data_IF_598947380058
#
_entry.id   IF_598947380058
#
_cell.length_a   1.000
_cell.length_b   1.000
_cell.length_c   1.000
_cell.angle_alpha   90.00
_cell.angle_beta   90.00
_cell.angle_gamma   90.00
#
_symmetry.space_group_name_H-M   'P 1'
#
loop_
_entity.id
_entity.type
_entity.pdbx_description
1 polymer ?
#
# COMPACT_ATOMS: atom_id res chain seq x y z
N UNK A 1 -9.64 4.05 7.95
CA UNK A 1 -9.16 5.46 8.65
C UNK A 1 -8.17 5.97 7.49
N UNK A 2 -8.68 7.19 7.24
CA UNK A 2 -7.50 8.04 6.56
C UNK A 2 -6.71 8.66 7.21
N UNK A 3 -5.18 9.12 6.70
CA UNK A 3 -4.15 9.10 7.53
C UNK A 3 -4.69 10.35 8.21
N UNK A 4 -3.74 11.58 8.57
CA UNK A 4 -3.70 12.72 8.61
C UNK A 4 -3.13 13.25 7.34
N UNK A 5 -4.18 14.64 6.94
CA UNK A 5 -2.93 15.61 6.04
C UNK A 5 -2.16 16.54 6.38
N UNK A 6 -0.80 15.97 5.30
CA UNK A 6 0.22 16.87 6.03
C UNK A 6 0.16 17.81 4.62
N UNK A 7 1.37 18.75 4.35
CA UNK A 7 1.75 19.29 3.24
C UNK A 7 2.40 18.02 2.84
N UNK A 8 2.99 17.49 2.89
CA UNK A 8 4.41 16.55 3.04
C UNK A 8 3.09 15.14 2.19
N UNK A 9 2.27 15.04 2.04
CA UNK A 9 1.00 13.92 1.67
C UNK A 9 0.24 14.57 0.55
N UNK A 10 -0.02 15.64 0.22
CA UNK A 10 -0.99 16.24 0.04
C UNK A 10 -0.68 16.43 -2.07
N UNK A 11 0.72 16.52 -2.29
CA UNK A 11 1.39 16.55 -3.26
C UNK A 11 2.30 15.64 -3.56
N UNK A 12 2.88 14.57 -4.25
CA UNK A 12 3.92 13.95 -4.55
C UNK A 12 4.61 12.80 -3.16
N UNK A 13 3.71 12.18 -2.06
CA UNK A 13 4.04 11.80 -1.70
C UNK A 13 4.07 10.32 -1.71
N UNK A 14 3.84 9.20 -0.63
CA UNK A 14 4.13 7.74 -0.54
C UNK A 14 2.18 7.15 -0.09
N UNK A 15 1.69 6.77 -1.52
CA UNK A 15 0.83 6.20 -1.18
C UNK A 15 0.96 4.66 -0.92
N UNK A 16 0.20 4.43 0.47
CA UNK A 16 0.15 2.61 1.23
C UNK A 16 -1.54 2.33 0.23
N UNK A 17 -1.47 1.22 -0.64
CA UNK A 17 -2.88 0.95 -1.21
C UNK A 17 -3.34 -0.38 -1.08
N UNK A 18 -4.18 -1.06 0.03
CA UNK A 18 -4.90 -2.32 0.24
C UNK A 18 -6.07 -2.31 -0.90
N UNK A 19 -6.67 -3.69 -0.70
CA UNK A 19 -7.30 -3.72 -1.51
C UNK A 19 -8.72 -3.57 -1.07
N UNK A 20 -9.28 -3.99 0.06
CA UNK A 20 -10.30 -3.87 1.01
C UNK A 20 -10.43 -3.70 2.13
N UNK A 21 -11.00 -2.89 3.27
CA UNK A 21 -11.05 -2.67 4.52
C UNK A 21 -11.51 -4.53 5.03
N UNK A 22 -10.77 -5.02 5.08
CA UNK A 22 -10.85 -6.48 5.84
C UNK A 22 -10.26 -6.61 7.03
N UNK A 23 -11.57 -6.38 8.07
CA UNK A 23 -11.32 -6.74 9.23
C UNK A 23 -11.14 -8.32 9.76
N UNK A 24 -10.28 -8.93 10.04
CA UNK A 24 -10.42 -10.21 10.67
C UNK A 24 -11.85 -10.35 11.50
N UNK A 25 -12.04 -12.43 11.41
CA UNK A 25 -12.91 -12.04 12.16
C UNK A 25 -12.81 -12.05 13.75
N UNK A 26 -11.86 -12.06 14.33
CA UNK A 26 -11.45 -11.37 15.58
C UNK A 26 -11.20 -10.28 15.41
N UNK A 27 -10.84 -8.92 14.67
CA UNK A 27 -11.29 -7.78 14.76
C UNK A 27 -12.34 -7.40 14.78
N UNK A 28 -13.36 -8.21 13.73
CA UNK A 28 -14.84 -8.21 13.40
C UNK A 28 -15.49 -8.47 15.41
N UNK A 29 -15.17 -9.10 15.78
CA UNK A 29 -15.96 -10.21 17.02
C UNK A 29 -15.28 -9.20 18.27
N UNK A 30 -14.24 -7.68 18.28
CA UNK A 30 -13.80 -6.73 18.89
C UNK A 30 -14.44 -5.57 18.62
N UNK A 31 -14.87 -5.43 17.31
CA UNK A 31 -15.54 -4.61 16.72
C UNK A 31 -16.87 -4.34 17.09
N UNK A 32 -17.77 -5.46 16.85
CA UNK A 32 -19.22 -5.59 17.50
C UNK A 32 -19.32 -5.97 18.55
N UNK A 33 -18.08 -5.94 19.69
CA UNK A 33 -18.34 -6.00 21.24
C UNK A 33 -17.75 -4.27 21.39
N UNK A 34 -17.54 -3.36 20.68
CA UNK A 34 -16.95 -1.94 20.90
C UNK A 34 -18.14 -1.03 20.43
N UNK A 35 -19.61 -1.35 21.45
CA UNK A 35 -20.60 -0.24 21.32
C UNK A 35 -20.56 0.65 20.76
N UNK A 36 -19.00 1.65 20.42
CA UNK A 36 -18.87 3.11 20.44
C UNK A 36 -17.44 3.29 19.03
N UNK A 37 -17.95 3.65 18.16
CA UNK A 37 -17.41 4.50 16.96
C UNK A 37 -16.69 5.70 17.55
N UNK A 38 -15.91 5.33 18.28
CA UNK A 38 -14.86 6.62 18.48
C UNK A 38 -14.08 6.36 16.85
N UNK A 39 -13.89 7.34 16.27
CA UNK A 39 -13.45 7.67 14.86
C UNK A 39 -11.63 7.40 15.61
N UNK A 40 -10.87 6.56 15.52
CA UNK A 40 -9.76 7.32 15.64
C UNK A 40 -8.87 8.12 15.02
N UNK A 41 -8.47 8.95 15.85
CA UNK A 41 -7.99 10.20 15.41
C UNK A 41 -7.04 10.46 14.23
N UNK A 42 -7.08 11.46 13.76
CA UNK A 42 -6.45 11.34 11.83
C UNK A 42 -5.00 11.31 12.80
N UNK A 43 -3.89 10.29 12.36
CA UNK A 43 -2.12 10.84 13.17
C UNK A 43 -1.54 10.23 11.35
N UNK A 44 -0.12 10.68 11.61
CA UNK A 44 0.63 9.79 10.55
C UNK A 44 0.51 8.30 10.54
N UNK A 45 1.32 7.82 9.35
CA UNK A 45 1.18 6.31 8.80
C UNK A 45 1.49 5.39 9.87
N UNK A 46 2.58 5.57 10.04
CA UNK A 46 3.49 4.78 11.45
C UNK A 46 2.92 5.34 12.99
N UNK A 47 2.04 5.97 13.16
CA UNK A 47 1.66 6.65 14.76
C UNK A 47 0.92 5.27 15.44
N UNK A 48 2.40 4.66 16.75
CA UNK A 48 1.64 3.28 16.72
C UNK A 48 0.53 3.53 17.59
N UNK A 49 0.11 4.40 18.25
CA UNK A 49 -1.42 4.54 19.35
C UNK A 49 -2.57 4.67 18.28
N UNK A 50 -2.28 4.40 16.99
CA UNK A 50 -3.81 4.43 16.15
C UNK A 50 -3.19 3.38 15.13
N UNK A 51 -1.60 2.78 15.06
CA UNK A 51 -1.46 1.69 14.31
C UNK A 51 -1.63 0.29 15.31
N UNK A 52 -3.07 0.23 15.11
CA UNK A 52 -3.49 -1.32 15.60
C UNK A 52 -3.96 -2.76 14.85
N UNK A 53 -3.60 -2.86 13.68
CA UNK A 53 -4.05 -3.70 12.84
C UNK A 53 -2.58 -4.30 12.61
N UNK A 54 -2.37 -5.72 11.85
CA UNK A 54 -1.56 -6.48 12.16
C UNK A 54 -0.41 -6.43 10.41
N UNK A 55 -1.56 -5.55 9.93
CA UNK A 55 -1.36 -4.78 8.25
C UNK A 55 -0.63 -3.41 8.22
N UNK A 56 -0.49 -2.60 9.03
CA UNK A 56 0.15 -1.66 8.63
C UNK A 56 1.53 -2.28 10.00
N UNK A 57 1.15 -2.78 10.69
CA UNK A 57 2.65 -3.16 12.00
C UNK A 57 3.63 -4.26 10.87
N UNK A 58 2.83 -4.93 10.14
CA UNK A 58 4.05 -6.01 8.95
C UNK A 58 4.51 -4.76 8.06
N UNK A 59 3.61 -4.24 7.71
CA UNK A 59 4.49 -2.84 6.26
C UNK A 59 5.38 -2.26 7.06
N UNK A 60 5.52 -1.70 8.11
CA UNK A 60 6.04 -1.08 8.99
C UNK A 60 7.98 -1.69 9.50
N UNK A 61 7.43 -3.62 9.74
CA UNK A 61 8.40 -4.41 9.36
C UNK A 61 9.18 -4.61 8.44
N UNK A 62 8.35 -4.45 7.03
CA UNK A 62 9.03 -4.84 5.76
C UNK A 62 9.89 -3.38 5.37
N UNK A 63 9.35 -2.39 5.48
CA UNK A 63 10.09 -0.98 5.55
C UNK A 63 11.16 -0.62 6.29
N UNK A 64 11.03 -1.19 7.64
CA UNK A 64 12.73 -1.02 8.50
C UNK A 64 13.20 -2.23 7.86
N UNK A 65 13.03 -3.36 7.52
CA UNK A 65 13.96 -4.66 6.79
C UNK A 65 14.63 -3.86 5.40
N UNK A 66 14.13 -3.16 4.73
CA UNK A 66 14.42 -2.46 3.66
C UNK A 66 15.11 -1.30 3.93
N UNK A 67 15.79 -0.87 5.25
CA UNK A 67 16.49 0.26 5.37
C UNK A 67 15.51 1.89 5.61
N UNK A 68 14.43 1.56 5.91
CA UNK A 68 13.78 2.48 5.51
C UNK A 68 12.94 2.69 6.86
N UNK A 69 13.43 2.89 8.18
CA UNK A 69 12.96 2.90 9.20
C UNK A 69 11.94 3.87 9.37
N UNK A 70 10.61 4.01 10.43
CA UNK A 70 10.03 5.08 10.77
C UNK A 70 9.33 5.11 11.98
N UNK A 71 9.66 6.37 12.04
CA UNK A 71 8.94 7.06 13.68
C UNK A 71 7.77 6.56 13.69
N UNK A 72 7.83 6.39 15.22
CA UNK A 72 6.43 6.18 15.41
C UNK A 72 5.58 6.47 16.42
N UNK A 73 6.47 7.38 17.39
CA UNK A 73 5.54 8.45 18.10
C UNK A 73 5.59 9.12 17.90
N UNK A 74 4.52 10.12 18.21
CA UNK A 74 4.31 11.23 17.92
C UNK A 74 4.97 12.09 18.65
N UNK A 75 5.43 13.70 17.95
CA UNK A 75 6.36 14.34 18.30
C UNK A 75 7.81 14.10 17.31
N UNK A 76 7.78 12.72 17.19
CA UNK A 76 9.14 11.98 16.42
C UNK A 76 9.18 11.92 14.85
N UNK A 77 7.52 12.02 14.30
CA UNK A 77 7.39 12.12 13.37
C UNK A 77 8.09 13.27 12.35
N UNK A 78 8.67 13.10 11.03
CA UNK A 78 9.64 14.27 10.23
C UNK A 78 8.58 14.39 8.50
N UNK A 79 9.00 14.82 7.68
CA UNK A 79 8.88 15.02 6.80
C UNK A 79 8.41 13.56 6.33
N UNK A 80 9.13 12.42 6.47
CA UNK A 80 9.01 10.95 6.08
C UNK A 80 8.02 10.59 5.98
N UNK A 81 7.52 10.20 7.80
CA UNK A 81 6.40 9.96 8.02
C UNK A 81 4.89 10.50 7.79
N UNK A 82 4.90 12.17 7.56
CA UNK A 82 4.22 12.74 7.25
C UNK A 82 3.65 12.72 5.74
N UNK A 83 5.06 11.90 5.12
CA UNK A 83 4.99 12.25 3.49
C UNK A 83 3.26 10.58 3.06
N UNK A 84 3.42 9.94 3.89
CA UNK A 84 2.71 8.63 3.59
C UNK A 84 0.88 9.07 4.09
N UNK A 85 0.62 8.66 2.99
CA UNK A 85 -1.03 8.25 3.04
C UNK A 85 -1.49 7.00 2.89
N UNK A 86 -2.50 6.69 3.16
CA UNK A 86 -3.17 5.57 3.00
C UNK A 86 -5.06 5.24 2.41
N UNK A 87 -4.75 4.60 1.29
CA UNK A 87 -5.91 4.32 0.63
C UNK A 87 -6.47 2.64 0.78
N UNK A 88 -7.35 2.17 0.46
CA UNK A 88 -8.12 1.25 -0.10
C UNK A 88 -8.20 1.14 -2.27
N UNK A 89 -7.92 0.48 -2.81
CA UNK A 89 -8.85 0.35 -4.04
C UNK A 89 -9.95 0.33 -4.22
N UNK A 90 -10.86 -0.47 -3.21
CA UNK A 90 -12.31 -0.77 -2.98
C UNK A 90 -12.58 0.34 -1.63
N UNK A 91 -14.12 1.11 -2.14
CA UNK A 91 -14.04 2.07 -1.26
C UNK A 91 -15.26 1.64 0.07
N UNK A 92 -16.00 0.04 -0.38
CA UNK A 92 -16.07 -0.37 0.00
C UNK A 92 -16.21 -1.03 1.68
N UNK A 93 -16.93 -0.73 2.67
CA UNK A 93 -16.52 -1.25 3.83
C UNK A 93 -17.35 -2.71 4.19
N UNK A 94 -18.01 -3.50 3.20
CA UNK A 94 -19.07 -4.49 2.21
C UNK A 94 -18.19 -5.65 2.56
N UNK A 95 -18.96 -6.50 2.94
CA UNK A 95 -19.10 -7.82 3.30
C UNK A 95 -19.59 -7.85 1.76
N UNK A 96 -20.20 -6.81 1.47
CA UNK A 96 -20.83 -6.96 -0.45
C UNK A 96 -20.21 -6.72 -1.42
N UNK A 97 -19.05 -7.82 -1.19
CA UNK A 97 -19.29 -8.87 -2.23
C UNK A 97 -20.20 -9.63 -1.95
N UNK A 98 -21.85 -9.83 -2.31
CA UNK A 98 -22.89 -10.31 -2.32
C UNK A 98 -22.43 -11.63 -2.44
N UNK A 99 -22.60 -12.55 -1.05
CA UNK A 99 -22.29 -13.84 -1.19
C UNK A 99 -21.05 -14.56 -2.07
N UNK A 100 -19.22 -15.03 -1.38
CA UNK A 100 -18.76 -15.70 -1.87
C UNK A 100 -17.59 -15.21 -3.12
N UNK A 101 -18.27 -13.53 -3.77
CA UNK A 101 -17.68 -13.36 -4.52
C UNK A 101 -15.87 -13.22 -4.04
N UNK A 102 -14.78 -14.03 -5.27
CA UNK A 102 -13.76 -13.43 -5.43
C UNK A 102 -13.43 -12.44 -5.79
N UNK A 103 -12.10 -11.39 -5.42
CA UNK A 103 -11.77 -10.63 -5.57
C UNK A 103 -11.52 -10.78 -6.99
N UNK A 104 -11.66 -10.53 -7.93
CA UNK A 104 -10.96 -10.44 -9.50
C UNK A 104 -10.07 -9.08 -10.05
N UNK A 105 -9.51 -9.24 -10.88
CA UNK A 105 -8.65 -7.80 -11.64
C UNK A 105 -10.43 -7.01 -12.13
N UNK A 106 -10.91 -7.65 -12.71
CA UNK A 106 -12.40 -7.07 -13.35
C UNK A 106 -13.25 -6.60 -12.70
N UNK A 107 -13.81 -6.86 -11.25
CA UNK A 107 -13.84 -6.23 -10.34
C UNK A 107 -12.91 -4.95 -9.77
N UNK A 108 -12.08 -4.71 -9.99
CA UNK A 108 -11.09 -3.69 -9.05
C UNK A 108 -11.16 -2.83 -10.45
N UNK A 109 -11.04 -2.91 -11.76
CA UNK A 109 -10.96 -2.03 -12.71
C UNK A 109 -12.49 -1.37 -12.92
N UNK A 110 -13.43 -2.23 -12.38
CA UNK A 110 -15.17 -1.64 -12.42
C UNK A 110 -15.13 -0.80 -11.47
N UNK A 111 -14.23 -0.66 -10.60
CA UNK A 111 -14.16 0.10 -8.91
C UNK A 111 -13.29 0.73 -9.28
N UNK A 112 -12.76 1.19 -10.22
CA UNK A 112 -10.88 2.20 -10.03
C UNK A 112 -11.19 3.68 -9.72
N UNK A 113 -12.18 4.25 -10.23
CA UNK A 113 -12.76 5.42 -10.21
C UNK A 113 -12.87 5.80 -9.07
N UNK A 114 -12.56 5.91 -7.97
CA UNK A 114 -12.49 6.44 -6.88
C UNK A 114 -10.84 6.97 -6.28
N UNK A 115 -10.12 5.79 -6.09
CA UNK A 115 -8.98 5.02 -6.71
C UNK A 115 -8.03 6.19 -7.55
N UNK A 116 -8.47 6.15 -8.55
CA UNK A 116 -7.86 7.20 -9.61
C UNK A 116 -7.58 8.56 -9.34
N UNK A 117 -8.86 8.96 -8.94
CA UNK A 117 -9.57 10.50 -8.64
C UNK A 117 -8.68 10.86 -7.54
N UNK A 118 -7.68 9.98 -6.56
CA UNK A 118 -6.92 10.05 -5.64
C UNK A 118 -5.95 10.56 -6.18
N UNK A 119 -5.38 9.26 -7.33
CA UNK A 119 -3.80 9.32 -7.74
C UNK A 119 -3.77 10.37 -8.61
N UNK A 120 -4.61 10.85 -9.26
CA UNK A 120 -4.77 12.62 -9.93
C UNK A 120 -4.81 13.63 -9.04
N UNK A 121 -5.23 13.72 -7.74
CA UNK A 121 -5.54 14.43 -6.97
C UNK A 121 -3.78 14.93 -6.10
N UNK A 122 -3.55 13.76 -6.04
CA UNK A 122 -2.19 13.86 -4.60
C UNK A 122 -0.86 13.43 -5.78
N UNK A 123 -0.96 12.90 -6.67
CA UNK A 123 0.04 12.75 -7.61
C UNK A 123 1.31 11.88 -6.79
N UNK A 124 1.06 11.08 -6.23
CA UNK A 124 2.13 10.18 -5.60
C UNK A 124 3.50 9.96 -6.21
N UNK A 125 4.73 10.32 -5.55
CA UNK A 125 5.93 9.91 -6.15
C UNK A 125 6.14 8.16 -5.99
N UNK A 126 5.29 7.58 -5.14
CA UNK A 126 5.47 5.74 -4.86
C UNK A 126 4.12 5.60 -4.36
N UNK A 127 4.07 4.34 -5.34
CA UNK A 127 2.51 3.92 -5.29
C UNK A 127 3.54 2.32 -4.56
N UNK A 128 2.50 2.01 -3.14
CA UNK A 128 2.60 0.36 -2.74
C UNK A 128 1.77 -0.15 -2.38
N UNK A 129 1.29 -1.04 -3.44
CA UNK A 129 0.18 -1.96 -3.83
C UNK A 129 0.58 -2.73 -2.63
N UNK A 130 -0.28 -3.36 -2.03
CA UNK A 130 -0.59 -4.70 -1.05
C UNK A 130 -1.03 -5.58 -1.62
N UNK A 131 -1.15 -6.86 -2.43
CA UNK A 131 -2.39 -7.57 -3.40
C UNK A 131 -1.61 -7.77 -4.97
N UNK A 132 -1.41 -8.70 -5.23
CA UNK A 132 -0.90 -9.23 -6.25
C UNK A 132 -1.72 -8.12 -7.94
N UNK A 133 -3.23 -8.22 -7.39
CA UNK A 133 -3.98 -7.91 -8.40
C UNK A 133 -4.03 -6.61 -8.78
N UNK A 134 -3.36 -5.88 -7.98
CA UNK A 134 -3.81 -4.27 -8.02
C UNK A 134 -2.92 -3.45 -8.81
N UNK A 135 -1.41 -4.33 -9.06
CA UNK A 135 -0.90 -3.90 -9.82
C UNK A 135 -1.35 -4.07 -11.64
N UNK A 136 -2.17 -5.48 -11.32
CA UNK A 136 -2.52 -5.87 -13.06
C UNK A 136 -3.80 -5.11 -12.99
N UNK A 137 -4.44 -4.49 -12.52
CA UNK A 137 -5.67 -3.73 -12.39
C UNK A 137 -5.08 -2.32 -12.92
N UNK A 138 -4.35 -1.91 -11.86
CA UNK A 138 -3.55 -0.49 -12.22
C UNK A 138 -2.89 -0.21 -13.92
N UNK A 139 -2.75 -1.55 -14.43
CA UNK A 139 -2.09 -1.91 -16.06
C UNK A 139 -2.97 -2.24 -16.87
N UNK A 140 -4.61 -2.36 -16.59
CA UNK A 140 -5.46 -2.91 -17.49
C UNK A 140 -5.90 -1.81 -18.59
N UNK A 141 -5.67 -2.34 -19.76
CA UNK A 141 -5.76 -1.67 -20.88
C UNK A 141 -6.75 -0.46 -20.99
N UNK A 142 -8.22 -0.78 -20.29
CA UNK A 142 -9.00 0.33 -19.71
C UNK A 142 -8.85 1.40 -19.16
N UNK A 143 -7.79 1.52 -18.67
CA UNK A 143 -7.57 2.29 -17.01
C UNK A 143 -6.45 2.96 -17.94
N UNK A 144 -5.59 2.31 -19.01
CA UNK A 144 -4.70 2.87 -19.33
C UNK A 144 -4.35 4.46 -19.78
N UNK A 145 -4.94 4.69 -20.68
CA UNK A 145 -4.86 6.01 -20.71
C UNK A 145 -5.01 7.24 -20.03
N UNK A 146 -6.10 6.93 -18.61
CA UNK A 146 -6.20 7.80 -17.72
C UNK A 146 -4.94 7.71 -16.44
N UNK A 147 -4.61 6.46 -16.69
CA UNK A 147 -3.14 6.12 -16.06
C UNK A 147 -2.08 7.14 -16.66
N UNK A 148 -2.05 7.04 -17.62
CA UNK A 148 -0.91 8.02 -18.56
C UNK A 148 -1.10 8.84 -18.67
N UNK A 149 -2.19 9.74 -18.96
CA UNK A 149 -2.46 10.74 -18.93
C UNK A 149 -2.01 11.58 -17.29
N UNK A 150 -2.47 10.95 -16.02
CA UNK A 150 -2.15 11.51 -14.71
C UNK A 150 -0.62 11.60 -14.39
N UNK A 151 -0.25 10.60 -14.95
CA UNK A 151 1.44 10.55 -14.14
C UNK A 151 2.54 9.97 -15.02
N UNK A 152 2.03 10.59 -16.31
CA UNK A 152 3.11 10.36 -17.35
C UNK A 152 3.07 8.68 -18.59
N UNK A 153 4.63 8.30 -19.16
CA UNK A 153 4.61 7.54 -19.96
C UNK A 153 4.85 6.24 -19.22
N UNK A 154 4.27 5.07 -19.71
CA UNK A 154 4.65 3.91 -18.82
C UNK A 154 6.18 3.33 -18.93
N UNK A 155 6.82 2.87 -18.55
CA UNK A 155 8.08 2.35 -18.66
C UNK A 155 8.01 0.82 -19.51
N UNK A 156 7.29 0.40 -19.87
CA UNK A 156 6.88 -0.81 -20.51
C UNK A 156 6.56 -1.94 -19.21
N UNK A 157 6.56 -3.29 -19.62
CA UNK A 157 5.90 -4.36 -18.51
C UNK A 157 6.54 -4.39 -17.13
N UNK A 158 5.90 -4.51 -16.42
CA UNK A 158 6.33 -4.85 -14.61
C UNK A 158 7.12 -5.87 -14.62
N UNK A 159 8.68 -5.14 -14.21
CA UNK A 159 9.72 -6.07 -13.83
C UNK A 159 9.52 -6.98 -12.50
N UNK A 160 9.97 -8.89 -12.37
CA UNK A 160 9.59 -9.28 -11.41
C UNK A 160 10.82 -9.55 -10.22
N UNK A 161 10.32 -9.50 -9.09
CA UNK A 161 11.35 -9.84 -8.20
C UNK A 161 11.42 -10.48 -7.54
N UNK A 162 12.06 -11.76 -6.89
CA UNK A 162 11.98 -13.02 -6.35
C UNK A 162 12.28 -12.86 -4.85
N UNK A 163 12.21 -13.11 -3.73
CA UNK A 163 13.19 -12.92 -2.35
C UNK A 163 14.49 -14.44 -2.83
N UNK A 164 15.90 -13.87 -2.43
CA UNK A 164 16.78 -14.08 -2.58
C UNK A 164 17.51 -15.27 -1.42
N UNK A 165 16.40 -15.94 -0.68
CA UNK A 165 16.31 -16.78 0.15
C UNK A 165 17.10 -18.09 -0.82
N UNK A 166 18.17 -18.75 -0.82
CA UNK A 166 18.21 -20.36 -1.87
C UNK A 166 17.27 -21.16 -0.88
N UNK A 167 17.55 -21.44 0.53
CA UNK A 167 16.74 -23.00 1.02
C UNK A 167 15.77 -22.33 1.47
N UNK A 168 14.81 -21.49 1.00
CA UNK A 168 13.99 -21.01 2.09
C UNK A 168 12.64 -21.89 1.48
N UNK A 169 12.07 -22.98 2.52
CA UNK A 169 11.28 -23.83 2.31
C UNK A 169 9.56 -23.41 2.38
N UNK A 170 9.21 -22.29 2.93
CA UNK A 170 8.10 -22.08 2.46
C UNK A 170 7.28 -20.82 1.53
N UNK A 171 6.07 -20.71 1.13
CA UNK A 171 5.26 -20.38 0.08
C UNK A 171 6.20 -19.14 -0.58
N UNK A 172 6.88 -19.30 -2.37
CA UNK A 172 7.36 -18.52 -2.66
C UNK A 172 6.13 -16.97 -3.34
N UNK A 173 7.00 -15.87 -2.82
CA UNK A 173 5.76 -14.35 -3.71
C UNK A 173 6.55 -13.44 -4.29
N UNK A 174 5.60 -12.68 -5.10
CA UNK A 174 6.73 -12.10 -5.95
C UNK A 174 6.55 -10.93 -5.52
N UNK A 175 7.75 -9.68 -5.87
CA UNK A 175 7.34 -8.11 -5.75
C UNK A 175 7.43 -7.59 -7.44
N UNK A 176 6.46 -6.83 -7.61
CA UNK A 176 6.73 -6.49 -9.11
C UNK A 176 6.89 -5.18 -8.80
N UNK A 177 7.25 -4.48 -9.84
CA UNK A 177 8.04 -3.16 -9.95
C UNK A 177 7.76 -1.99 -11.01
N UNK A 178 7.50 -0.71 -11.34
CA UNK A 178 7.08 -0.28 -12.55
C UNK A 178 7.31 1.55 -12.15
N UNK A 179 7.26 1.84 -13.54
CA UNK A 179 7.01 3.27 -13.24
C UNK A 179 6.11 3.86 -14.33
N UNK A 180 5.38 4.71 -14.48
CA UNK A 180 4.80 5.79 -15.09
C UNK A 180 5.25 7.56 -14.79
N UNK A 181 5.89 7.55 -15.80
CA UNK A 181 6.90 9.38 -15.74
C UNK A 181 7.64 8.93 -14.69
N UNK A 182 7.28 9.95 -13.45
CA UNK A 182 8.32 10.33 -12.39
C UNK A 182 7.24 9.11 -11.02
N UNK A 183 5.93 8.75 -11.32
CA UNK A 183 5.66 8.19 -10.11
C UNK A 183 6.17 6.41 -10.47
N UNK A 184 6.78 6.16 -8.93
CA UNK A 184 7.35 4.24 -9.04
C UNK A 184 6.27 3.78 -8.45
N UNK A 185 6.29 2.41 -8.85
CA UNK A 185 4.99 1.91 -8.79
C UNK A 185 6.12 0.09 -7.80
N UNK A 186 5.15 0.00 -6.43
CA UNK A 186 5.48 -1.74 -6.14
C UNK A 186 4.48 -2.29 -5.72
N UNK A 187 3.86 -3.12 -6.46
CA UNK A 187 3.13 -4.61 -5.69
C UNK A 187 3.94 -5.39 -5.49
N UNK A 188 3.34 -5.33 -4.14
CA UNK A 188 3.57 -6.79 -2.97
C UNK A 188 2.43 -7.81 -2.82
N UNK A 189 2.75 -9.05 -2.31
CA UNK A 189 2.21 -9.80 -1.63
C UNK A 189 1.27 -8.81 -0.37
N UNK A 190 0.20 -9.52 -0.09
CA UNK A 190 -0.75 -8.83 0.97
C UNK A 190 -0.41 -9.16 2.34
N UNK A 191 -0.22 -8.42 3.50
CA UNK A 191 0.50 -8.33 4.63
C UNK A 191 -0.34 -9.40 5.57
N UNK A 192 -1.26 -10.17 5.29
CA UNK A 192 -2.15 -10.91 5.38
C UNK A 192 -2.35 -12.17 5.02
N UNK A 193 -1.68 -12.73 3.70
CA UNK A 193 -1.65 -13.43 3.33
C UNK A 193 -1.22 -14.77 3.47
N UNK A 194 -1.78 -16.08 3.86
CA UNK A 194 -1.32 -17.16 4.32
C UNK A 194 -0.08 -17.58 3.58
N UNK A 195 1.03 -18.10 4.28
CA UNK A 195 1.94 -18.66 4.22
C UNK A 195 3.30 -17.56 3.81
N UNK A 196 3.04 -16.30 3.63
CA UNK A 196 3.82 -15.29 3.47
C UNK A 196 4.76 -14.73 5.19
N UNK A 197 5.77 -15.07 4.81
CA UNK A 197 6.88 -14.57 5.70
C UNK A 197 7.56 -13.69 6.02
N UNK A 198 7.58 -12.88 6.68
CA UNK A 198 8.53 -11.54 6.98
C UNK A 198 9.88 -11.88 6.45
N UNK A 199 10.63 -12.92 6.55
CA UNK A 199 12.01 -13.04 6.58
C UNK A 199 11.87 -13.55 4.85
N UNK A 200 11.04 -14.01 4.58
CA UNK A 200 10.60 -13.57 2.70
C UNK A 200 10.70 -12.75 2.18
N UNK A 201 9.92 -11.11 2.97
CA UNK A 201 9.61 -10.34 2.43
C UNK A 201 10.54 -9.29 1.99
N UNK A 202 11.13 -9.59 3.45
CA UNK A 202 12.89 -9.33 3.28
C UNK A 202 13.92 -8.95 2.74
N UNK A 203 14.00 -10.92 2.14
CA UNK A 203 14.56 -10.88 1.07
C UNK A 203 14.39 -10.42 -0.70
N UNK A 204 13.32 -9.72 -0.32
CA UNK A 204 12.86 -8.69 -1.45
C UNK A 204 14.24 -7.71 -1.62
N UNK A 205 14.71 -7.42 -2.86
CA UNK A 205 15.61 -6.50 -3.05
C UNK A 205 15.75 -4.94 -3.64
N UNK A 206 14.49 -4.47 -3.56
CA UNK A 206 13.56 -3.30 -3.65
C UNK A 206 14.69 -2.44 -4.30
N UNK A 207 14.23 -1.95 -5.71
CA UNK A 207 15.15 -0.99 -6.72
C UNK A 207 15.89 -0.32 -5.92
N UNK A 208 16.85 0.23 -6.43
CA UNK A 208 17.78 1.60 -5.05
C UNK A 208 17.02 2.35 -5.47
N UNK A 209 16.61 2.96 -6.77
CA UNK A 209 15.63 4.31 -7.00
C UNK A 209 14.47 3.87 -6.24
N UNK A 210 14.00 2.99 -6.11
CA UNK A 210 12.43 3.19 -5.48
C UNK A 210 12.76 3.71 -4.19
N UNK A 211 13.98 3.15 -3.32
CA UNK A 211 14.65 3.16 -1.49
C UNK A 211 14.64 4.73 -2.06
N UNK A 212 15.63 5.02 -2.37
CA UNK A 212 16.18 6.69 -2.94
C UNK A 212 14.99 7.58 -2.61
N UNK A 213 13.40 7.28 -3.44
CA UNK A 213 12.86 8.08 -3.66
C UNK A 213 12.08 7.81 -2.27
N UNK A 214 11.88 6.97 -1.51
CA UNK A 214 11.29 6.73 -0.40
C UNK A 214 12.19 8.34 0.60
N UNK A 215 13.58 7.57 0.37
CA UNK A 215 14.72 8.18 1.39
C UNK A 215 14.58 9.73 1.28
N UNK A 216 14.44 10.03 0.22
CA UNK A 216 14.71 11.69 -0.39
C UNK A 216 13.57 12.50 0.81
N UNK A 217 12.12 12.05 0.51
CA UNK A 217 11.08 12.20 1.62
C UNK A 217 11.83 12.62 3.17
N UNK A 218 12.66 11.57 3.13
CA UNK A 218 12.64 11.90 4.73
C UNK A 218 14.30 12.49 4.93
N UNK A 219 14.31 13.57 3.80
CA UNK A 219 15.48 14.46 4.18
C UNK A 219 14.81 15.90 3.96
N UNK A 220 13.48 15.81 3.60
CA UNK A 220 12.84 17.42 3.87
C UNK A 220 12.04 17.44 5.03
#
# INVERSE_FOLDING_TARGET
>A
MVTKDYSENLSDGILICGINFGYSAGEEHLEKARNSFELEPKSFFSDSRVNKTRFRKRILGWLEGWGCPLATREGQEGGFERSFFQTNWLNSQTRSVSSDGKITCELLVDEAQGFLELVEARRPSVILFFGALLIEAFNDIRLRDRVVAMLGARSGNANVHRGTLKDYSGKRFFMKTQHFGNTRIMGLPHPQTRGLSDIYVGSFEPPARILKEMRERAAL
#
